data_IF_598119536870
#
_entry.id   IF_598119536870
#
_cell.length_a   1.000
_cell.length_b   1.000
_cell.length_c   1.000
_cell.angle_alpha   90.00
_cell.angle_beta   90.00
_cell.angle_gamma   90.00
#
_symmetry.space_group_name_H-M   'P 1'
#
loop_
_entity.id
_entity.type
_entity.pdbx_description
1 polymer ?
#
# COMPACT_ATOMS: atom_id res chain seq x y z
N UNK A 1 -7.76 -1.77 5.00
CA UNK A 1 -6.81 -0.18 5.13
C UNK A 1 -7.34 0.36 5.63
N UNK A 2 -7.79 1.19 5.39
CA UNK A 2 -8.57 2.42 5.49
C UNK A 2 -9.35 2.60 6.82
N UNK A 3 -10.80 1.46 6.93
CA UNK A 3 -11.31 0.79 8.03
C UNK A 3 -10.14 0.88 9.02
N UNK A 4 -8.92 0.27 9.15
CA UNK A 4 -7.73 0.04 10.10
C UNK A 4 -7.37 0.78 10.38
N UNK A 5 -6.37 1.94 9.60
CA UNK A 5 -6.08 3.42 9.83
C UNK A 5 -7.05 4.43 10.81
N UNK A 6 -8.48 4.21 10.26
CA UNK A 6 -9.22 5.21 11.27
C UNK A 6 -9.82 4.66 12.67
N UNK A 7 -9.54 3.41 12.87
CA UNK A 7 -9.83 2.63 14.18
C UNK A 7 -8.39 3.24 14.97
N UNK A 8 -6.99 3.26 14.16
CA UNK A 8 -5.82 3.50 14.59
C UNK A 8 -5.91 4.99 15.09
N UNK A 9 -6.64 6.02 14.57
CA UNK A 9 -6.82 7.31 14.85
C UNK A 9 -6.02 8.24 13.37
N UNK A 10 -6.16 7.66 12.59
CA UNK A 10 -5.11 7.84 11.33
C UNK A 10 -6.34 8.58 10.26
N UNK A 11 -6.18 9.46 9.66
CA UNK A 11 -7.11 10.02 8.15
C UNK A 11 -6.01 9.56 7.16
N UNK A 12 -6.33 9.42 5.51
CA UNK A 12 -5.75 9.14 4.69
C UNK A 12 -5.51 10.86 4.30
N UNK A 13 -4.17 10.79 4.00
CA UNK A 13 -3.55 11.92 2.85
C UNK A 13 -2.94 12.12 1.51
N UNK A 14 -3.56 11.90 1.26
CA UNK A 14 -2.65 12.05 -0.32
C UNK A 14 -2.75 11.05 -1.29
N UNK A 15 -2.15 10.59 -2.11
CA UNK A 15 -2.01 9.41 -3.37
C UNK A 15 -1.04 8.21 -2.53
N UNK A 16 -1.64 7.01 -2.76
CA UNK A 16 -0.61 5.98 -2.53
C UNK A 16 0.13 5.72 -3.62
N UNK A 17 1.15 5.09 -3.38
CA UNK A 17 2.44 4.62 -3.99
C UNK A 17 2.25 3.35 -3.99
N UNK A 18 2.68 2.46 -4.94
CA UNK A 18 2.82 1.20 -5.66
C UNK A 18 4.62 0.88 -5.71
N UNK A 19 4.75 -0.43 -4.87
CA UNK A 19 6.37 -0.30 -4.97
C UNK A 19 6.32 -1.93 -5.81
N UNK A 20 6.39 -2.43 -6.79
CA UNK A 20 6.65 -3.70 -7.32
C UNK A 20 8.11 -4.44 -6.98
N UNK A 21 7.64 -5.16 -5.69
CA UNK A 21 9.33 -5.41 -5.19
C UNK A 21 9.59 -6.65 -6.39
N UNK A 22 8.88 -7.41 -7.12
CA UNK A 22 8.97 -8.13 -8.06
C UNK A 22 9.01 -7.63 -9.47
N UNK A 23 10.07 -7.89 -10.40
CA UNK A 23 9.69 -7.28 -12.11
C UNK A 23 8.46 -8.94 -12.60
N UNK A 24 7.31 -7.83 -12.62
CA UNK A 24 6.29 -8.24 -13.25
C UNK A 24 6.12 -8.72 -14.36
N UNK A 25 7.49 -8.78 -15.47
CA UNK A 25 7.49 -9.25 -17.04
C UNK A 25 8.76 -10.38 -16.77
N UNK A 26 8.80 -11.11 -15.47
CA UNK A 26 10.26 -12.27 -15.61
C UNK A 26 9.67 -12.97 -13.89
N UNK A 27 8.77 -12.54 -13.41
CA UNK A 27 8.20 -13.27 -12.26
C UNK A 27 6.93 -14.25 -12.27
N UNK A 28 6.29 -15.37 -12.19
CA UNK A 28 5.04 -15.98 -11.92
C UNK A 28 4.27 -14.87 -11.08
N UNK A 29 2.84 -14.65 -11.46
CA UNK A 29 1.73 -14.05 -11.28
C UNK A 29 1.96 -14.32 -9.79
N UNK A 30 1.68 -15.49 -9.11
CA UNK A 30 1.79 -16.34 -7.93
C UNK A 30 2.87 -15.84 -7.06
N UNK A 31 4.13 -15.44 -7.89
CA UNK A 31 4.99 -14.94 -7.11
C UNK A 31 5.40 -13.66 -7.08
N UNK A 32 4.50 -12.58 -7.18
CA UNK A 32 4.77 -11.12 -7.11
C UNK A 32 4.29 -10.45 -6.26
N UNK A 33 5.19 -9.72 -5.63
CA UNK A 33 5.10 -9.07 -4.58
C UNK A 33 5.16 -7.55 -4.89
N UNK A 34 3.95 -6.99 -4.46
CA UNK A 34 3.72 -5.56 -4.50
C UNK A 34 3.60 -4.86 -3.11
N UNK A 35 4.02 -4.19 -2.94
CA UNK A 35 4.02 -2.99 -1.36
C UNK A 35 3.12 -1.71 -1.50
N UNK A 36 2.04 -2.14 -1.19
CA UNK A 36 0.86 -0.72 -1.33
C UNK A 36 1.24 0.06 -0.08
N UNK A 37 1.45 1.49 -0.64
CA UNK A 37 2.00 2.26 0.54
C UNK A 37 1.07 3.54 0.64
N UNK A 38 0.01 3.53 1.84
CA UNK A 38 -0.41 4.94 2.18
C UNK A 38 -0.11 5.86 3.21
N UNK A 39 -0.16 6.79 2.70
CA UNK A 39 0.07 8.24 3.46
C UNK A 39 -1.10 8.41 4.33
N UNK A 40 -1.07 8.53 6.12
CA UNK A 40 -1.27 8.26 6.89
C UNK A 40 -1.20 10.11 7.47
N UNK A 41 -2.10 10.81 7.89
CA UNK A 41 -2.33 11.83 8.89
C UNK A 41 -2.63 11.47 10.34
N UNK A 42 -2.24 11.79 11.05
CA UNK A 42 -3.09 11.66 12.61
C UNK A 42 -3.64 12.86 12.80
N UNK A 43 -4.50 12.67 13.11
CA UNK A 43 -5.79 13.58 13.92
C UNK A 43 -5.11 14.22 15.08
#
# INVERSE_FOLDING_TARGET
MHHFAEQQGYTLHGRHREIYLSDPRRTSPEKLKTMIRLPLKRN
#
